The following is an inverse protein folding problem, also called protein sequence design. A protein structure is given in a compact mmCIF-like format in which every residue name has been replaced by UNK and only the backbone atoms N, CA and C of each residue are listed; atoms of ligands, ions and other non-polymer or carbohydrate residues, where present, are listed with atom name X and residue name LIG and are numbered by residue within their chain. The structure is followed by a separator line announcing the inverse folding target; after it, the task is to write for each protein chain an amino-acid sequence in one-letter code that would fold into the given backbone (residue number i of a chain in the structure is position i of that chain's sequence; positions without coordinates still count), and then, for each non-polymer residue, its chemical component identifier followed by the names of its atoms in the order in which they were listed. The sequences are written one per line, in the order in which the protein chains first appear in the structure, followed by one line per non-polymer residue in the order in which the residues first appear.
data_IF_747042864274
#
_entry.id   IF_747042864274
#
_cell.length_a   1.000
_cell.length_b   1.000
_cell.length_c   1.000
_cell.angle_alpha   90.00
_cell.angle_beta   90.00
_cell.angle_gamma   90.00
#
_symmetry.space_group_name_H-M   'P 1'
#
loop_
_entity.id
_entity.type
_entity.pdbx_description
1 polymer ?
#
# COMPACT_ATOMS: atom_id res chain seq x y z
N UNK A 1 42.11 -1.35 8.52
CA UNK A 1 40.59 -1.81 8.51
C UNK A 1 40.16 -3.30 7.80
N UNK A 2 39.36 -4.01 8.67
CA UNK A 2 38.55 -4.82 7.55
C UNK A 2 37.80 -4.33 7.07
N UNK A 3 37.82 -5.15 5.61
CA UNK A 3 36.49 -4.32 4.64
C UNK A 3 35.06 -5.37 4.47
N UNK A 4 33.96 -4.87 4.46
CA UNK A 4 32.57 -5.74 4.23
C UNK A 4 32.57 -7.28 3.34
N UNK A 5 33.73 -7.44 2.94
CA UNK A 5 34.20 -8.49 2.22
C UNK A 5 34.98 -9.59 3.11
N UNK A 6 35.95 -9.24 4.16
CA UNK A 6 35.89 -9.64 5.42
C UNK A 6 34.79 -10.01 6.64
N UNK A 7 34.05 -9.33 6.74
CA UNK A 7 33.33 -9.10 7.56
C UNK A 7 31.87 -10.10 7.57
N UNK A 8 31.75 -10.76 9.00
CA UNK A 8 30.79 -12.01 8.59
C UNK A 8 29.38 -11.74 8.50
N UNK A 9 29.18 -10.49 9.06
CA UNK A 9 28.10 -9.67 9.43
C UNK A 9 28.12 -8.38 8.78
N UNK A 10 26.61 -7.67 8.02
CA UNK A 10 26.70 -6.28 7.40
C UNK A 10 27.53 -5.80 8.28
N UNK A 11 27.54 -4.27 7.65
CA UNK A 11 28.84 -3.48 8.09
C UNK A 11 27.89 -2.74 9.30
N UNK A 12 26.85 -2.08 8.61
CA UNK A 12 25.84 -1.24 9.49
C UNK A 12 25.31 -1.82 10.71
N UNK A 13 24.72 -3.35 10.60
CA UNK A 13 24.21 -3.74 11.31
C UNK A 13 24.28 -3.85 13.29
N UNK A 14 26.10 -3.74 13.27
CA UNK A 14 26.17 -3.16 14.75
C UNK A 14 25.55 -2.31 15.09
N UNK A 15 25.55 -0.92 14.55
CA UNK A 15 24.94 0.31 14.60
C UNK A 15 23.87 0.27 14.41
N UNK A 16 23.31 -0.41 13.84
CA UNK A 16 21.48 -0.68 13.67
C UNK A 16 20.76 -1.59 14.98
N UNK A 17 21.94 -2.15 15.23
CA UNK A 17 21.42 -2.77 16.48
C UNK A 17 21.12 -2.35 18.23
N UNK A 18 22.00 -1.21 18.07
CA UNK A 18 21.99 0.28 18.84
C UNK A 18 20.69 0.77 18.84
N UNK A 19 20.54 1.31 17.35
CA UNK A 19 19.46 2.09 16.91
C UNK A 19 18.20 1.77 17.69
N UNK A 20 18.21 -0.25 17.62
CA UNK A 20 16.62 -0.49 18.19
C UNK A 20 16.15 -0.11 19.40
N UNK A 21 17.66 -0.11 19.93
CA UNK A 21 17.35 0.75 21.86
C UNK A 21 17.06 1.96 21.92
N UNK A 22 16.72 2.68 20.98
CA UNK A 22 16.40 4.13 21.19
C UNK A 22 15.31 4.48 21.29
N UNK A 23 14.41 5.50 22.53
CA UNK A 23 13.31 5.88 22.77
C UNK A 23 12.83 6.49 21.74
N UNK A 24 11.36 6.75 22.15
CA UNK A 24 10.34 7.19 21.13
C UNK A 24 11.21 9.22 21.00
N UNK A 25 11.54 9.87 21.90
CA UNK A 25 11.98 10.53 22.18
C UNK A 25 13.51 10.98 21.39
N UNK A 26 14.08 9.71 21.20
CA UNK A 26 15.09 10.27 20.92
C UNK A 26 16.15 9.82 19.38
N UNK A 27 16.79 10.25 19.00
CA UNK A 27 17.28 10.61 17.48
C UNK A 27 18.38 10.46 17.10
N UNK A 28 18.89 9.07 15.96
CA UNK A 28 20.01 9.13 15.87
C UNK A 28 20.15 9.31 14.19
N UNK A 29 21.46 10.23 13.66
CA UNK A 29 21.67 9.89 12.45
C UNK A 29 23.29 10.27 12.51
N UNK A 30 23.29 8.58 11.47
CA UNK A 30 24.28 8.11 10.71
C UNK A 30 24.99 8.62 9.74
N UNK A 31 26.24 8.88 9.36
CA UNK A 31 26.75 9.47 8.13
C UNK A 31 28.18 9.58 7.70
N UNK A 32 28.15 8.65 6.60
CA UNK A 32 29.61 9.23 5.71
C UNK A 32 29.30 9.97 4.96
N UNK A 33 30.19 11.31 5.12
CA UNK A 33 30.40 12.02 4.19
C UNK A 33 32.26 11.83 3.58
N UNK A 34 32.01 12.29 1.97
CA UNK A 34 33.12 11.78 0.94
C UNK A 34 33.02 13.05 0.06
N UNK A 35 34.77 13.49 -0.10
CA UNK A 35 34.90 14.25 -0.97
C UNK A 35 36.26 13.54 -1.97
N UNK A 36 35.85 14.00 -3.25
CA UNK A 36 36.66 13.42 -4.59
C UNK A 36 38.04 13.56 -4.14
N UNK A 37 39.23 13.33 -3.92
CA UNK A 37 40.33 14.04 -4.08
C UNK A 37 40.76 13.85 -5.76
N UNK A 38 41.51 15.48 -5.93
CA UNK A 38 41.98 15.48 -7.15
C UNK A 38 43.51 14.69 -7.24
N UNK A 39 43.33 14.24 -8.79
CA UNK A 39 44.70 13.49 -8.51
C UNK A 39 45.92 14.36 -9.21
N UNK A 40 46.29 15.42 -8.84
CA UNK A 40 47.23 16.01 -8.92
C UNK A 40 48.35 15.76 -8.34
N UNK A 41 50.13 16.29 -8.85
CA UNK A 41 51.47 16.12 -8.65
C UNK A 41 51.45 16.21 -6.74
N UNK A 42 50.29 17.25 -6.49
CA UNK A 42 50.80 17.68 -4.88
C UNK A 42 50.18 16.40 -4.31
N UNK A 43 49.31 16.00 -4.75
CA UNK A 43 48.01 14.97 -3.50
C UNK A 43 48.98 13.33 -3.55
N UNK A 44 49.57 13.61 -5.01
CA UNK A 44 50.85 12.14 -5.01
C UNK A 44 51.89 12.46 -4.60
N UNK A 45 52.51 13.50 -4.33
CA UNK A 45 53.61 13.61 -3.51
C UNK A 45 53.46 13.55 -2.01
N UNK A 46 52.53 14.44 -1.35
CA UNK A 46 51.88 14.52 -0.39
C UNK A 46 51.66 12.72 0.34
N UNK A 47 50.65 11.91 -0.60
CA UNK A 47 51.18 10.11 -0.10
C UNK A 47 52.31 9.76 -0.19
N UNK A 48 53.27 10.07 -0.70
CA UNK A 48 54.63 9.39 -0.75
C UNK A 48 55.46 10.16 0.62
N UNK A 49 55.53 11.22 0.68
CA UNK A 49 55.78 12.16 1.91
C UNK A 49 54.62 10.97 3.24
N UNK A 50 53.37 10.97 2.68
CA UNK A 50 52.98 10.01 3.93
C UNK A 50 53.39 8.55 4.36
N UNK A 51 53.93 7.85 3.28
CA UNK A 51 54.27 6.61 3.10
C UNK A 51 55.63 6.57 3.82
N UNK A 52 56.09 7.90 3.42
CA UNK A 52 57.94 7.77 4.20
C UNK A 52 57.96 7.93 5.58
N UNK A 53 57.28 8.91 6.04
CA UNK A 53 56.87 9.21 7.56
C UNK A 53 56.63 7.80 8.04
N UNK A 54 55.94 7.30 7.87
CA UNK A 54 55.18 6.10 8.50
C UNK A 54 56.00 4.99 7.50
N UNK A 55 56.68 5.27 7.64
CA UNK A 55 57.77 3.62 7.39
C UNK A 55 59.20 4.14 8.36
N UNK A 56 59.43 5.38 8.31
CA UNK A 56 60.35 5.90 9.43
C UNK A 56 59.85 6.03 10.53
N UNK A 57 58.17 5.91 11.21
CA UNK A 57 58.09 6.35 12.37
C UNK A 57 57.83 4.68 12.51
N UNK A 58 57.70 3.49 12.27
CA UNK A 58 57.50 2.44 12.01
C UNK A 58 58.63 1.74 12.37
N UNK A 59 60.28 1.82 11.63
CA UNK A 59 61.38 1.61 11.91
C UNK A 59 61.83 1.98 13.54
N UNK A 60 61.49 3.08 13.96
CA UNK A 60 61.45 3.27 15.22
C UNK A 60 60.91 2.61 16.85
N UNK A 61 59.76 1.50 16.09
CA UNK A 61 58.95 1.23 17.35
C UNK A 61 59.75 -0.25 17.64
N UNK A 62 59.75 -0.33 18.78
CA UNK A 62 60.22 -1.81 19.09
C UNK A 62 59.44 -3.15 18.92
N UNK A 63 58.20 -2.51 18.65
CA UNK A 63 56.60 -3.64 18.59
C UNK A 63 57.08 -4.56 17.11
N UNK A 64 57.60 -3.89 16.17
CA UNK A 64 58.03 -3.97 14.97
C UNK A 64 59.31 -4.53 14.88
N UNK A 65 60.05 -4.44 15.61
CA UNK A 65 61.44 -5.18 15.68
C UNK A 65 61.72 -6.46 14.96
N UNK A 66 60.83 -7.38 15.57
CA UNK A 66 60.57 -8.79 15.44
C UNK A 66 59.33 -9.52 14.62
N UNK A 67 58.93 -8.53 14.13
CA UNK A 67 57.35 -8.72 13.43
C UNK A 67 57.49 -8.71 11.78
N UNK A 68 58.33 -9.43 10.95
CA UNK A 68 58.85 -8.60 9.92
C UNK A 68 57.98 -9.18 9.09
N UNK A 69 56.84 -10.54 8.96
CA UNK A 69 55.69 -10.63 8.35
C UNK A 69 54.67 -10.04 8.33
N UNK A 70 54.48 -9.33 9.24
CA UNK A 70 53.09 -8.53 9.46
C UNK A 70 53.58 -7.04 8.59
N UNK A 71 54.71 -6.69 8.80
CA UNK A 71 55.27 -5.36 7.93
C UNK A 71 55.38 -5.15 6.75
N UNK A 72 55.88 -6.56 6.05
CA UNK A 72 55.59 -7.17 4.71
C UNK A 72 53.77 -6.79 4.23
N UNK A 73 52.90 -7.58 5.09
CA UNK A 73 51.68 -7.75 4.98
C UNK A 73 50.95 -5.66 5.10
N UNK A 74 51.32 -5.20 5.61
CA UNK A 74 51.40 -3.29 5.74
C UNK A 74 51.48 -2.76 4.56
N UNK A 75 52.85 -3.13 4.35
CA UNK A 75 53.19 -2.24 3.03
C UNK A 75 52.96 -2.76 1.82
N UNK A 76 52.14 -4.03 1.76
CA UNK A 76 51.37 -4.23 0.57
C UNK A 76 49.82 -3.77 0.93
N UNK A 77 49.04 -3.65 1.77
CA UNK A 77 48.32 -3.44 1.93
C UNK A 77 47.76 -1.50 1.63
N UNK A 78 48.86 -0.68 1.74
CA UNK A 78 49.63 0.61 1.51
C UNK A 78 49.49 0.61 0.65
N UNK A 79 50.39 0.36 -0.25
CA UNK A 79 50.69 0.12 -2.06
C UNK A 79 49.12 -0.05 -2.94
N UNK A 80 48.96 -1.25 -2.04
CA UNK A 80 46.87 -1.49 -2.81
C UNK A 80 46.43 0.02 -2.37
N UNK A 81 46.21 0.33 -1.26
CA UNK A 81 45.06 1.42 -1.34
C UNK A 81 45.52 2.63 -2.35
N UNK A 82 46.91 2.77 -1.78
CA UNK A 82 47.95 3.63 -2.99
C UNK A 82 47.50 4.12 -4.38
N UNK A 83 46.92 2.69 -4.70
CA UNK A 83 46.98 2.16 -6.32
C UNK A 83 45.30 2.81 -6.71
N UNK A 84 44.66 2.83 -5.86
CA UNK A 84 43.47 3.06 -6.15
C UNK A 84 42.76 4.60 -6.21
N UNK A 85 41.23 4.68 -6.53
CA UNK A 85 41.00 5.77 -6.21
C UNK A 85 40.73 6.50 -4.79
N UNK A 86 40.93 7.82 -3.87
CA UNK A 86 41.15 7.56 -2.78
C UNK A 86 40.29 9.23 -2.77
N UNK A 87 39.07 8.74 -1.50
CA UNK A 87 38.68 9.67 -1.55
C UNK A 87 38.56 10.45 0.11
N UNK A 88 39.11 11.69 0.49
CA UNK A 88 38.39 12.29 1.95
C UNK A 88 37.33 11.73 2.28
N UNK A 89 37.24 11.28 3.23
CA UNK A 89 35.97 11.01 4.39
C UNK A 89 36.17 11.03 5.84
N UNK A 90 34.43 11.13 6.39
CA UNK A 90 34.77 11.52 7.78
C UNK A 90 33.34 10.62 7.90
N UNK A 91 33.72 9.97 9.01
CA UNK A 91 32.08 9.47 9.92
C UNK A 91 31.61 10.16 10.80
N UNK A 92 30.80 10.29 11.06
CA UNK A 92 29.84 10.93 11.62
C UNK A 92 28.48 10.23 12.00
N UNK A 93 28.34 10.58 13.58
CA UNK A 93 27.39 10.58 14.38
C UNK A 93 26.65 11.43 14.96
N UNK A 94 25.49 12.07 14.69
CA UNK A 94 24.82 12.59 15.94
C UNK A 94 23.73 11.72 16.54
N UNK A 95 23.36 12.27 17.75
CA UNK A 95 22.09 11.94 18.44
C UNK A 95 22.02 13.28 19.02
N UNK A 96 20.61 13.32 19.25
CA UNK A 96 19.38 14.30 19.67
C UNK A 96 18.30 13.73 20.31
N UNK A 97 17.83 13.97 21.96
CA UNK A 97 16.80 13.86 22.79
C UNK A 97 15.95 14.99 22.26
N UNK A 98 14.80 14.63 22.50
CA UNK A 98 14.11 15.97 22.59
C UNK A 98 13.55 16.29 24.39
N UNK A 99 13.64 17.13 24.51
CA UNK A 99 13.72 17.57 26.26
C UNK A 99 12.47 16.79 26.61
N UNK A 100 12.28 15.87 27.68
CA UNK A 100 11.02 15.50 28.47
C UNK A 100 11.19 15.84 30.04
N UNK A 101 9.96 16.82 30.26
CA UNK A 101 9.92 17.18 31.50
C UNK A 101 9.54 16.71 32.89
N UNK A 102 9.43 15.32 32.49
CA UNK A 102 9.66 14.26 33.35
C UNK A 102 10.56 13.86 34.04
N UNK A 103 11.51 13.60 33.05
CA UNK A 103 12.93 13.09 33.06
C UNK A 103 14.17 13.76 33.95
N UNK A 104 14.26 15.32 33.95
CA UNK A 104 14.63 16.37 34.20
C UNK A 104 16.81 16.12 33.72
N UNK A 105 16.66 15.47 32.33
CA UNK A 105 18.19 15.31 32.75
C UNK A 105 18.29 16.99 32.22
N UNK A 106 19.36 17.62 33.06
CA UNK A 106 19.70 19.01 32.92
C UNK A 106 21.02 18.82 33.03
N UNK A 107 22.09 19.66 32.57
CA UNK A 107 23.36 20.02 32.60
C UNK A 107 24.27 18.89 32.42
N UNK A 108 25.18 18.58 33.16
CA UNK A 108 26.15 17.63 33.07
C UNK A 108 25.78 16.25 33.16
N UNK A 109 24.72 15.99 33.74
CA UNK A 109 23.84 14.32 33.11
C UNK A 109 23.86 14.50 32.04
N UNK A 110 22.65 14.99 31.52
CA UNK A 110 22.66 14.98 30.23
C UNK A 110 23.82 15.19 29.38
N UNK A 111 24.99 15.91 29.09
CA UNK A 111 26.16 15.40 28.49
C UNK A 111 26.79 14.19 29.00
N UNK A 112 26.56 13.73 30.01
CA UNK A 112 26.90 12.57 30.90
C UNK A 112 26.81 11.48 29.61
N UNK A 113 25.33 11.25 29.49
CA UNK A 113 24.42 10.62 29.00
C UNK A 113 24.67 10.14 27.84
N UNK A 114 24.77 11.74 27.02
CA UNK A 114 24.65 11.88 25.57
C UNK A 114 26.54 11.16 24.82
N UNK A 115 27.31 11.21 25.65
CA UNK A 115 28.98 10.77 25.95
C UNK A 115 28.51 9.22 26.30
N UNK A 116 27.98 8.66 26.58
CA UNK A 116 27.74 7.08 26.90
C UNK A 116 27.44 6.40 26.05
N UNK A 117 26.08 7.30 25.35
CA UNK A 117 25.37 6.90 24.21
C UNK A 117 26.26 6.64 23.05
N UNK A 118 26.90 7.64 23.10
CA UNK A 118 27.91 8.07 21.92
C UNK A 118 29.29 6.89 21.87
N UNK A 119 29.78 7.14 22.99
CA UNK A 119 31.11 5.61 23.40
C UNK A 119 30.18 4.09 23.00
N UNK A 120 29.01 3.75 23.11
CA UNK A 120 28.65 2.70 22.50
C UNK A 120 28.58 2.75 20.96
N UNK A 121 28.46 4.05 20.83
CA UNK A 121 28.19 3.74 18.94
C UNK A 121 29.82 4.06 18.54
N UNK A 122 30.64 4.21 19.47
CA UNK A 122 32.13 3.78 19.51
C UNK A 122 32.67 2.50 18.82
N UNK A 123 32.32 1.89 20.36
CA UNK A 123 32.40 0.73 20.19
C UNK A 123 32.00 -0.22 18.84
N UNK A 124 30.80 -0.42 18.51
CA UNK A 124 30.03 -0.96 17.57
C UNK A 124 31.10 -0.65 16.36
N UNK A 125 31.57 0.73 16.01
CA UNK A 125 32.38 1.31 14.97
C UNK A 125 34.11 0.73 14.85
N UNK A 126 34.25 0.18 16.08
CA UNK A 126 35.40 -0.47 17.00
C UNK A 126 35.96 -1.61 16.05
N UNK A 127 34.42 -2.74 15.73
CA UNK A 127 34.77 -3.95 14.73
C UNK A 127 35.35 -3.69 13.65
N UNK A 128 35.42 -2.87 13.13
CA UNK A 128 36.29 -2.40 12.13
C UNK A 128 37.35 -2.56 11.85
N UNK A 129 38.14 -2.15 13.04
CA UNK A 129 39.44 -1.80 13.48
C UNK A 129 40.17 -2.82 13.04
N UNK A 130 41.73 -3.22 12.96
CA UNK A 130 42.49 -4.28 12.50
C UNK A 130 43.44 -3.90 13.70
N UNK A 131 43.52 -4.62 15.22
CA UNK A 131 44.71 -4.54 15.65
C UNK A 131 46.22 -3.91 15.34
N UNK A 132 46.17 -4.39 14.30
CA UNK A 132 47.98 -3.96 13.46
C UNK A 132 47.86 -2.89 12.42
N UNK A 133 46.79 -2.43 12.09
CA UNK A 133 46.52 -1.93 10.68
C UNK A 133 45.53 -0.41 10.70
N UNK A 134 44.86 0.35 9.86
CA UNK A 134 43.94 1.41 10.02
C UNK A 134 42.55 1.20 11.49
N UNK A 135 42.94 2.12 12.01
CA UNK A 135 41.75 1.72 13.25
C UNK A 135 41.16 3.67 13.06
N UNK A 136 40.14 3.35 13.22
CA UNK A 136 39.17 5.21 13.69
C UNK A 136 39.87 5.67 14.78
N UNK A 137 39.79 6.93 14.66
CA UNK A 137 40.15 8.32 15.82
C UNK A 137 39.01 8.74 16.23
N UNK A 138 38.09 8.80 17.47
CA UNK A 138 37.40 9.37 17.62
C UNK A 138 37.88 10.89 18.40
N UNK A 139 37.04 11.86 17.35
CA UNK A 139 37.47 13.59 17.65
C UNK A 139 36.65 13.53 19.17
N UNK A 140 37.12 15.20 19.88
CA UNK A 140 36.44 15.42 20.93
C UNK A 140 34.50 15.37 20.60
N UNK A 141 33.77 15.22 22.02
CA UNK A 141 31.98 15.43 21.36
C UNK A 141 31.86 17.09 20.94
N UNK A 142 31.49 17.05 20.27
CA UNK A 142 31.01 18.95 19.98
C UNK A 142 29.17 18.95 20.22
N UNK A 143 29.21 19.49 21.08
CA UNK A 143 27.85 20.11 21.54
C UNK A 143 27.00 21.49 20.77
N UNK A 144 25.94 21.81 20.72
CA UNK A 144 24.65 22.76 20.73
C UNK A 144 24.80 23.10 19.33
N UNK A 145 24.40 24.57 19.13
CA UNK A 145 24.11 24.57 17.26
C UNK A 145 25.04 24.87 16.35
N UNK A 146 26.55 25.07 17.09
CA UNK A 146 27.56 25.14 15.93
C UNK A 146 27.74 23.84 15.14
N UNK A 147 28.33 22.92 16.81
CA UNK A 147 28.08 21.50 15.79
C UNK A 147 27.05 20.95 15.02
N UNK A 148 25.65 21.53 15.17
CA UNK A 148 24.90 20.90 14.58
C UNK A 148 24.85 21.63 13.03
N UNK A 149 25.38 22.98 12.77
CA UNK A 149 25.38 23.45 11.69
C UNK A 149 26.12 22.89 10.81
N UNK A 150 27.82 22.43 11.40
CA UNK A 150 28.78 21.82 10.95
C UNK A 150 28.35 20.02 10.18
N UNK A 151 27.06 19.61 10.97
CA UNK A 151 26.93 18.32 10.38
C UNK A 151 26.20 18.68 9.37
N UNK A 152 24.83 19.43 9.78
CA UNK A 152 24.05 19.53 8.31
C UNK A 152 24.91 20.44 7.31
N UNK A 153 25.65 20.56 7.00
CA UNK A 153 26.18 21.61 6.06
C UNK A 153 27.56 20.36 5.78
N UNK A 154 27.38 19.23 5.98
CA UNK A 154 28.42 17.91 5.37
C UNK A 154 29.87 19.03 5.69
N UNK A 155 30.22 19.40 6.46
CA UNK A 155 31.96 19.68 6.72
C UNK A 155 32.76 18.64 6.81
N UNK A 156 33.72 19.28 6.42
CA UNK A 156 34.99 17.79 6.02
C UNK A 156 35.98 17.98 7.24
N UNK A 157 36.59 17.85 8.78
CA UNK A 157 37.18 17.99 8.91
C UNK A 157 37.96 17.06 9.44
N UNK A 158 39.49 16.77 9.87
CA UNK A 158 40.29 15.82 10.16
C UNK A 158 39.99 13.90 9.28
N UNK A 159 39.76 14.72 8.06
CA UNK A 159 38.94 13.15 7.21
C UNK A 159 40.41 12.11 7.09
N UNK A 160 39.85 10.94 6.70
CA UNK A 160 40.84 9.51 6.46
C UNK A 160 41.01 9.59 4.89
N UNK A 161 41.86 9.20 4.43
CA UNK A 161 41.27 8.54 3.21
C UNK A 161 41.23 7.38 2.74
N UNK A 162 39.82 7.10 2.26
CA UNK A 162 39.48 5.59 1.81
C UNK A 162 39.64 5.12 0.46
N UNK A 163 39.45 3.99 -0.28
CA UNK A 163 38.61 3.81 -1.86
C UNK A 163 37.39 3.43 -1.57
N UNK A 164 37.15 2.98 -2.69
CA UNK A 164 35.03 2.45 -2.25
C UNK A 164 34.87 1.16 -1.78
N UNK A 165 35.59 0.09 -1.90
CA UNK A 165 35.69 -1.08 -1.02
C UNK A 165 35.43 -0.73 0.66
N UNK A 166 36.40 0.35 1.15
CA UNK A 166 36.49 0.67 2.50
C UNK A 166 35.41 1.54 2.67
N UNK A 167 34.90 2.51 1.84
CA UNK A 167 33.75 3.34 2.32
C UNK A 167 32.31 2.64 1.75
N UNK A 168 32.21 1.62 1.26
CA UNK A 168 30.71 0.41 0.94
C UNK A 168 31.16 -0.11 2.72
N UNK A 169 32.05 -0.55 3.07
CA UNK A 169 32.74 -0.83 4.52
C UNK A 169 32.12 0.17 5.63
N UNK A 170 31.94 1.31 5.53
CA UNK A 170 31.28 2.36 6.59
C UNK A 170 29.75 2.63 6.03
N UNK A 171 29.19 2.00 4.77
CA UNK A 171 28.15 2.25 4.37
C UNK A 171 27.72 1.05 3.66
N UNK A 172 26.97 0.36 4.08
CA UNK A 172 26.41 -1.17 3.49
C UNK A 172 24.90 -1.85 4.29
N UNK A 173 24.05 -1.48 3.09
CA UNK A 173 22.89 -1.62 3.87
C UNK A 173 23.18 -3.23 4.77
N UNK A 174 22.68 -3.65 6.01
CA UNK A 174 22.81 -4.76 6.98
C UNK A 174 21.50 -5.79 5.99
N UNK A 175 22.17 -6.54 5.93
CA UNK A 175 21.41 -8.11 5.05
C UNK A 175 19.76 -8.19 6.59
N UNK A 176 19.03 -8.72 6.02
CA UNK A 176 17.61 -8.36 6.66
C UNK A 176 17.68 -10.15 7.80
N UNK A 177 18.88 -10.86 7.72
CA UNK A 177 18.53 -11.46 8.72
C UNK A 177 19.40 -11.32 9.54
N UNK A 178 20.20 -10.42 9.41
CA UNK A 178 21.28 -9.92 10.75
C UNK A 178 20.67 -8.81 11.27
N UNK A 179 19.75 -8.47 11.57
CA UNK A 179 18.88 -7.27 12.37
C UNK A 179 17.62 -7.74 11.78
N UNK A 180 16.98 -7.81 13.88
CA UNK A 180 15.64 -8.00 14.19
C UNK A 180 15.03 -6.70 13.94
N UNK A 181 13.36 -6.84 13.83
CA UNK A 181 12.62 -5.49 13.68
C UNK A 181 12.42 -4.77 12.50
N UNK A 182 13.23 -5.14 11.41
CA UNK A 182 13.20 -4.24 10.19
C UNK A 182 11.82 -4.45 9.02
N UNK A 183 11.37 -3.36 9.10
CA UNK A 183 10.10 -3.70 8.41
C UNK A 183 10.37 -3.81 6.68
N UNK A 184 10.36 -5.24 6.36
CA UNK A 184 10.79 -5.46 4.95
C UNK A 184 9.07 -5.23 3.69
N UNK A 185 9.55 -4.29 3.27
CA UNK A 185 8.66 -4.29 2.35
C UNK A 185 8.85 -5.41 1.32
N UNK A 186 7.98 -5.97 1.27
CA UNK A 186 7.97 -7.39 0.34
C UNK A 186 7.49 -7.10 -1.23
N UNK A 187 7.30 -6.23 -1.72
CA UNK A 187 6.81 -5.86 -2.80
C UNK A 187 6.82 -4.39 -3.49
N UNK A 188 7.93 -4.33 -4.52
CA UNK A 188 7.91 -2.85 -5.01
C UNK A 188 6.36 -1.99 -5.26
N UNK A 189 6.64 -1.11 -4.47
CA UNK A 189 5.33 0.09 -4.46
C UNK A 189 5.18 0.92 -5.70
N UNK A 190 4.62 0.36 -6.66
CA UNK A 190 4.40 1.70 -7.97
C UNK A 190 3.51 2.79 -7.63
N UNK A 191 4.41 3.84 -8.38
CA UNK A 191 3.59 4.95 -8.17
C UNK A 191 2.27 5.17 -9.06
N UNK A 192 1.04 6.10 -8.47
CA UNK A 192 0.36 6.33 -9.16
C UNK A 192 0.23 6.73 -10.62
N UNK A 193 -0.63 6.09 -11.69
CA UNK A 193 -0.30 6.06 -12.95
C UNK A 193 -1.28 7.71 -13.09
N UNK A 194 -0.26 8.26 -13.86
CA UNK A 194 -0.85 9.58 -14.12
C UNK A 194 -2.45 10.10 -14.86
N UNK A 195 -3.38 8.51 -15.81
CA UNK A 195 -4.11 8.90 -16.38
C UNK A 195 -5.18 8.58 -15.33
N UNK A 196 -5.22 8.05 -14.17
CA UNK A 196 -5.90 7.48 -12.65
C UNK A 196 -6.44 8.80 -12.36
N UNK A 197 -7.89 9.27 -12.50
CA UNK A 197 -8.55 10.64 -12.03
C UNK A 197 -8.62 10.67 -10.41
N UNK A 198 -7.82 12.08 -10.22
CA UNK A 198 -7.53 12.18 -8.77
C UNK A 198 -8.20 13.68 -8.31
N UNK A 199 -9.57 14.23 -9.20
CA UNK A 199 -10.20 15.08 -8.70
C UNK A 199 -11.28 14.88 -7.68
N UNK A 200 -11.51 15.65 -6.76
CA UNK A 200 -12.78 15.01 -5.92
C UNK A 200 -13.56 15.97 -6.45
N UNK A 201 -14.21 16.94 -6.97
CA UNK A 201 -14.81 17.94 -7.35
C UNK A 201 -15.98 17.35 -8.79
N UNK A 202 -15.10 16.04 -9.27
CA UNK A 202 -15.93 16.28 -10.75
C UNK A 202 -17.12 14.80 -10.44
N UNK A 203 -18.00 15.42 -10.71
CA UNK A 203 -19.21 14.25 -11.16
C UNK A 203 -19.23 12.56 -11.65
N UNK A 204 -17.68 12.94 -12.23
CA UNK A 204 -17.91 11.88 -13.56
C UNK A 204 -16.72 11.00 -12.66
N UNK A 205 -16.28 11.61 -11.57
CA UNK A 205 -15.01 10.97 -10.90
C UNK A 205 -15.56 10.17 -9.54
N UNK A 206 -15.66 9.13 -9.53
CA UNK A 206 -15.95 7.65 -8.07
C UNK A 206 -14.53 7.78 -7.26
N UNK A 207 -14.43 8.41 -6.23
CA UNK A 207 -12.96 8.29 -5.72
C UNK A 207 -13.22 7.03 -4.39
N UNK A 208 -12.98 6.03 -4.54
CA UNK A 208 -12.35 5.03 -4.04
C UNK A 208 -11.56 4.38 -2.78
N UNK A 209 -10.07 5.11 -3.15
CA UNK A 209 -8.66 5.03 -2.37
C UNK A 209 -7.70 5.99 -2.60
N UNK A 210 -6.52 5.66 -1.50
CA UNK A 210 -5.93 6.69 -1.02
C UNK A 210 -4.49 6.49 -1.68
N UNK A 211 -3.26 6.78 -1.86
CA UNK A 211 -1.43 6.37 -2.49
C UNK A 211 -1.44 6.19 -1.13
N UNK A 212 -0.80 5.29 -0.91
CA UNK A 212 0.30 4.94 0.37
C UNK A 212 2.03 4.97 -0.33
N UNK A 213 2.18 5.41 -1.66
CA UNK A 213 3.34 5.68 -2.57
C UNK A 213 4.30 6.61 -1.54
N UNK A 214 5.55 6.45 -1.46
CA UNK A 214 6.65 7.29 -0.42
C UNK A 214 5.49 8.21 0.21
N UNK A 215 4.93 7.68 0.96
CA UNK A 215 3.65 8.71 1.74
C UNK A 215 2.77 10.02 0.62
N UNK A 216 2.70 9.94 -0.14
CA UNK A 216 2.24 10.68 -1.30
C UNK A 216 0.74 9.74 -0.50
N UNK A 217 -0.70 10.90 -0.22
CA UNK A 217 -1.90 10.35 0.51
C UNK A 217 -2.23 10.89 -0.91
N UNK A 218 -2.62 10.96 -2.37
CA UNK A 218 -3.42 11.46 -2.92
C UNK A 218 -4.62 10.62 -3.09
N UNK A 219 -5.67 10.83 -3.37
CA UNK A 219 -7.01 10.04 -3.44
C UNK A 219 -7.25 10.22 -4.84
N UNK A 220 -7.71 8.95 -4.99
CA UNK A 220 -7.92 8.22 -6.52
C UNK A 220 -9.12 7.25 -6.70
N UNK A 221 -9.46 6.94 -8.19
CA UNK A 221 -10.84 7.31 -8.01
C UNK A 221 -11.34 6.02 -9.50
N UNK A 222 -12.27 5.61 -9.66
CA UNK A 222 -12.57 5.42 -11.51
C UNK A 222 -13.90 6.85 -12.26
N UNK A 223 -13.33 6.79 -13.89
CA UNK A 223 -13.92 7.76 -14.12
C UNK A 223 -15.36 6.81 -14.71
N UNK A 224 -16.51 7.73 -14.53
CA UNK A 224 -17.61 7.09 -15.14
C UNK A 224 -17.77 5.94 -16.72
N UNK A 225 -17.05 6.97 -17.76
CA UNK A 225 -16.68 6.46 -18.41
C UNK A 225 -15.79 4.94 -18.57
N UNK A 226 -15.15 4.85 -17.81
CA UNK A 226 -14.41 3.52 -17.25
C UNK A 226 -15.95 2.16 -16.59
N UNK A 227 -16.24 3.11 -15.69
CA UNK A 227 -17.81 2.21 -14.99
C UNK A 227 -18.22 1.61 -16.19
N UNK A 228 -18.28 2.46 -17.49
CA UNK A 228 -19.92 1.63 -18.27
C UNK A 228 -19.29 0.69 -18.80
N UNK A 229 -17.79 -0.05 -18.69
CA UNK A 229 -17.00 -1.33 -19.10
C UNK A 229 -17.35 -2.18 -18.07
N UNK A 230 -17.81 -1.94 -17.33
CA UNK A 230 -18.54 -2.91 -15.88
C UNK A 230 -17.09 -2.95 -15.06
N UNK A 231 -17.27 -3.38 -13.67
CA UNK A 231 -15.95 -3.35 -12.80
C UNK A 231 -16.12 -4.46 -12.37
N UNK A 232 -15.32 -5.56 -12.35
CA UNK A 232 -14.85 -6.98 -11.46
C UNK A 232 -14.46 -6.74 -10.45
N UNK A 233 -14.80 -7.04 -8.93
CA UNK A 233 -14.06 -6.30 -7.75
C UNK A 233 -13.78 -8.13 -7.19
N UNK A 234 -12.78 -8.61 -7.17
CA UNK A 234 -11.70 -9.82 -6.31
C UNK A 234 -11.64 -9.48 -5.03
N UNK A 235 -11.65 -10.41 -3.87
CA UNK A 235 -11.21 -9.99 -3.04
C UNK A 235 -11.81 -11.72 -1.81
N UNK A 236 -10.70 -11.67 -0.67
CA UNK A 236 -10.92 -12.67 0.51
C UNK A 236 -11.95 -12.05 1.29
N UNK A 237 -12.80 -12.85 1.89
CA UNK A 237 -13.64 -12.25 3.15
C UNK A 237 -12.62 -11.20 3.75
N UNK A 238 -13.34 -10.06 4.50
CA UNK A 238 -12.33 -9.42 5.48
C UNK A 238 -11.69 -8.49 4.04
N UNK A 239 -11.44 -8.43 2.82
CA UNK A 239 -10.56 -7.89 2.06
C UNK A 239 -11.40 -6.34 2.16
N UNK A 240 -12.42 -5.66 2.26
CA UNK A 240 -12.85 -4.58 2.14
C UNK A 240 -13.84 -4.37 1.53
N UNK A 241 -14.14 -5.29 0.12
CA UNK A 241 -14.95 -5.16 -0.96
C UNK A 241 -16.31 -4.43 -0.85
N UNK A 242 -16.96 -5.14 0.41
CA UNK A 242 -18.10 -3.86 0.73
C UNK A 242 -18.05 -2.60 0.85
N UNK A 243 -16.78 -2.24 1.75
CA UNK A 243 -16.94 -1.37 2.22
C UNK A 243 -16.32 -0.14 0.27
N UNK A 244 -15.72 -0.52 -0.45
CA UNK A 244 -15.35 -0.35 -1.67
C UNK A 244 -16.27 -0.28 -2.28
N UNK A 245 -17.83 -1.07 -2.42
CA UNK A 245 -18.68 -1.05 -2.91
C UNK A 245 -19.29 0.35 -2.23
N UNK A 246 -19.81 0.55 -1.06
CA UNK A 246 -20.00 1.35 -0.63
C UNK A 246 -19.95 2.91 -0.63
N UNK A 247 -18.40 3.22 -0.97
CA UNK A 247 -17.38 3.96 -1.64
C UNK A 247 -17.94 4.89 -2.62
N UNK A 248 -18.43 3.88 -3.68
CA UNK A 248 -18.99 3.88 -4.86
C UNK A 248 -20.61 4.98 -4.98
N UNK A 249 -20.77 4.16 -4.35
CA UNK A 249 -22.45 4.05 -3.95
C UNK A 249 -22.79 5.51 -3.41
N UNK A 250 -21.85 5.39 -2.37
CA UNK A 250 -22.14 6.95 -1.82
C UNK A 250 -21.67 8.18 -2.83
N UNK A 251 -20.98 8.24 -3.66
CA UNK A 251 -20.37 9.30 -4.81
C UNK A 251 -21.36 9.34 -5.57
N UNK A 252 -22.21 8.24 -6.22
CA UNK A 252 -23.00 7.89 -6.99
C UNK A 252 -24.24 8.70 -6.69
N UNK A 253 -24.25 8.32 -5.41
CA UNK A 253 -25.48 9.45 -4.61
C UNK A 253 -25.75 10.76 -4.57
N UNK A 254 -24.22 11.25 -3.84
CA UNK A 254 -23.85 12.51 -3.77
C UNK A 254 -23.94 13.19 -4.97
N UNK A 255 -23.17 12.68 -6.19
CA UNK A 255 -23.28 13.75 -7.62
C UNK A 255 -25.08 13.46 -7.94
N UNK A 256 -25.83 12.90 -7.70
CA UNK A 256 -27.00 12.86 -8.50
C UNK A 256 -27.74 11.69 -8.80
N UNK A 257 -26.64 10.93 -9.45
CA UNK A 257 -26.82 9.10 -10.11
C UNK A 257 -27.45 8.54 -9.56
N UNK A 258 -29.02 7.31 -10.39
CA UNK A 258 -29.43 6.96 -10.44
C UNK A 258 -28.85 5.54 -9.88
N UNK A 259 -29.08 4.76 -9.28
CA UNK A 259 -28.35 3.27 -8.68
C UNK A 259 -29.48 2.35 -8.32
N UNK A 260 -28.81 0.93 -8.23
CA UNK A 260 -29.63 0.12 -7.53
C UNK A 260 -28.53 -1.25 -6.88
N UNK A 261 -28.91 -1.72 -5.75
CA UNK A 261 -27.86 -2.41 -5.00
C UNK A 261 -28.86 -3.77 -4.80
N UNK A 262 -27.96 -5.01 -5.39
CA UNK A 262 -28.79 -6.35 -5.18
C UNK A 262 -27.59 -6.49 -4.26
N UNK A 263 -27.97 -7.14 -2.49
CA UNK A 263 -26.85 -7.47 -1.33
C UNK A 263 -27.94 -8.89 -1.00
N UNK A 264 -27.73 -9.87 -1.51
CA UNK A 264 -28.79 -11.33 -0.58
C UNK A 264 -27.85 -11.38 0.59
N UNK A 265 -27.28 -10.64 1.20
CA UNK A 265 -27.42 -10.84 2.94
C UNK A 265 -27.45 -9.23 3.53
N UNK A 266 -27.72 -8.25 2.64
CA UNK A 266 -28.29 -6.97 3.47
C UNK A 266 -27.59 -6.41 4.49
N UNK A 267 -26.38 -6.70 4.48
CA UNK A 267 -25.29 -6.02 5.29
C UNK A 267 -25.07 -4.46 4.52
N UNK A 268 -24.84 -4.66 3.31
CA UNK A 268 -24.51 -3.99 2.72
C UNK A 268 -25.43 -2.82 2.49
N UNK A 269 -26.53 -3.22 2.47
CA UNK A 269 -28.25 -2.59 2.18
C UNK A 269 -28.33 -1.18 3.38
N UNK A 270 -28.16 -2.01 4.09
CA UNK A 270 -28.32 -1.55 5.93
C UNK A 270 -27.19 -0.39 5.83
N UNK A 271 -25.80 -0.77 6.01
CA UNK A 271 -24.89 0.12 5.79
C UNK A 271 -25.18 1.52 4.64
N UNK A 272 -25.65 1.35 3.15
CA UNK A 272 -25.61 2.09 2.33
C UNK A 272 -26.92 3.01 2.54
N UNK A 273 -28.16 2.60 3.44
CA UNK A 273 -29.04 3.38 3.98
C UNK A 273 -28.89 4.46 5.24
N UNK A 274 -27.81 4.37 6.00
CA UNK A 274 -27.47 4.86 6.77
C UNK A 274 -26.64 6.30 6.67
N UNK A 275 -26.02 6.51 5.16
CA UNK A 275 -25.17 7.31 3.89
C UNK A 275 -26.06 8.30 3.24
N UNK A 276 -27.24 7.55 2.93
CA UNK A 276 -27.81 8.30 2.04
C UNK A 276 -28.04 9.51 2.64
N UNK A 277 -27.98 11.29 1.40
CA UNK A 277 -27.83 12.53 1.59
C UNK A 277 -29.73 12.72 2.15
N UNK A 278 -29.62 13.72 2.95
CA UNK A 278 -30.89 13.90 3.37
C UNK A 278 -31.86 14.25 1.99
N UNK A 279 -31.45 14.89 1.45
CA UNK A 279 -32.53 15.50 -0.18
C UNK A 279 -32.87 14.23 -0.81
N UNK A 280 -32.38 13.08 -0.97
CA UNK A 280 -32.60 11.93 -1.46
C UNK A 280 -33.14 11.22 -1.00
N UNK A 281 -33.87 11.40 0.52
CA UNK A 281 -34.70 10.05 0.69
C UNK A 281 -36.09 9.42 0.65
N UNK A 282 -36.22 10.63 -0.02
CA UNK A 282 -37.59 10.32 -0.67
C UNK A 282 -37.77 9.88 -1.99
N UNK A 283 -36.02 9.36 -2.68
CA UNK A 283 -35.63 8.93 -3.79
C UNK A 283 -35.78 7.43 -3.83
N UNK A 284 -35.62 6.62 -2.40
CA UNK A 284 -35.22 5.28 -1.94
C UNK A 284 -36.19 4.68 -2.10
N UNK A 285 -36.03 3.27 -2.76
CA UNK A 285 -37.06 2.53 -2.51
C UNK A 285 -36.14 1.34 -1.86
N UNK A 286 -36.84 0.65 -0.98
CA UNK A 286 -36.05 -0.22 -0.27
C UNK A 286 -37.10 -1.77 -0.82
N UNK A 287 -36.26 -2.73 -1.56
CA UNK A 287 -37.28 -3.83 -1.92
C UNK A 287 -36.62 -4.95 -1.18
N UNK A 288 -37.43 -5.38 0.43
CA UNK A 288 -37.29 -6.25 0.95
C UNK A 288 -38.45 -7.51 0.93
N UNK A 289 -38.14 -8.86 1.10
CA UNK A 289 -39.23 -9.43 0.33
C UNK A 289 -39.52 -10.58 1.86
N UNK A 290 -38.67 -10.06 2.45
CA UNK A 290 -38.31 -11.08 4.28
C UNK A 290 -39.59 -10.19 5.37
N UNK A 291 -39.68 -8.09 4.63
CA UNK A 291 -40.08 -7.53 5.59
C UNK A 291 -41.71 -7.53 5.59
N UNK A 292 -42.05 -8.31 6.65
CA UNK A 292 -43.63 -8.24 6.59
C UNK A 292 -44.50 -7.27 7.58
N UNK A 293 -44.05 -6.12 8.26
CA UNK A 293 -44.36 -4.62 8.02
C UNK A 293 -45.11 -4.21 7.04
N UNK A 294 -44.27 -4.04 6.33
CA UNK A 294 -43.87 -3.25 5.35
C UNK A 294 -43.15 -4.03 3.23
N UNK A 295 -44.07 -4.52 3.36
CA UNK A 295 -43.83 -5.64 2.02
C UNK A 295 -44.25 -4.98 0.73
N UNK A 296 -42.79 -4.85 0.13
CA UNK A 296 -42.86 -4.77 -0.94
C UNK A 296 -43.63 -4.77 -2.09
N UNK A 297 -44.82 -3.94 -2.51
CA UNK A 297 -45.76 -4.72 -4.07
C UNK A 297 -44.75 -3.95 -4.94
N UNK A 298 -44.42 -5.49 -5.81
CA UNK A 298 -44.53 -5.11 -7.06
C UNK A 298 -44.95 -6.21 -8.16
N UNK A 299 -45.66 -5.64 -9.20
CA UNK A 299 -46.21 -6.71 -10.20
C UNK A 299 -44.96 -6.54 -11.82
N UNK A 300 -44.78 -7.29 -12.14
CA UNK A 300 -44.08 -7.55 -13.47
C UNK A 300 -44.77 -7.17 -14.41
N UNK A 301 -46.39 -7.66 -14.55
CA UNK A 301 -47.55 -7.80 -15.69
C UNK A 301 -47.86 -6.22 -15.86
N UNK A 302 -47.84 -5.49 -14.43
CA UNK A 302 -48.42 -3.94 -14.36
C UNK A 302 -47.74 -3.21 -15.83
N UNK A 303 -48.48 -2.44 -16.49
CA UNK A 303 -48.46 -1.17 -17.32
C UNK A 303 -47.06 -1.40 -18.39
N UNK A 304 -46.89 -2.81 -18.80
CA UNK A 304 -45.95 -3.31 -19.78
C UNK A 304 -46.53 -3.10 -20.97
N UNK A 305 -45.46 -2.38 -21.72
CA UNK A 305 -45.59 -1.60 -23.28
C UNK A 305 -45.76 -3.09 -23.72
N UNK A 306 -46.79 -2.99 -25.31
CA UNK A 306 -47.01 -4.48 -26.06
C UNK A 306 -45.51 -4.78 -26.88
N UNK A 307 -44.51 -3.76 -27.08
CA UNK A 307 -43.04 -4.19 -27.77
C UNK A 307 -42.30 -5.04 -26.87
N UNK A 308 -42.44 -4.99 -25.43
CA UNK A 308 -42.04 -5.76 -23.69
C UNK A 308 -42.92 -6.76 -23.56
N UNK A 309 -43.86 -7.29 -23.89
CA UNK A 309 -44.74 -8.10 -23.76
C UNK A 309 -43.98 -9.30 -23.64
N UNK A 310 -43.66 -10.11 -24.40
CA UNK A 310 -42.71 -10.97 -25.01
C UNK A 310 -41.51 -11.13 -24.26
N UNK A 311 -40.81 -9.93 -24.31
CA UNK A 311 -39.72 -10.10 -23.35
C UNK A 311 -39.81 -10.66 -21.48
N UNK A 312 -40.81 -9.45 -21.27
CA UNK A 312 -41.45 -9.77 -19.82
C UNK A 312 -41.88 -11.69 -19.80
N UNK A 313 -42.77 -12.06 -20.99
CA UNK A 313 -43.29 -13.29 -20.46
C UNK A 313 -41.94 -14.16 -20.97
N UNK A 314 -41.12 -14.11 -21.42
CA UNK A 314 -39.81 -14.88 -21.49
C UNK A 314 -39.16 -15.36 -20.21
N UNK A 315 -38.71 -13.78 -19.89
CA UNK A 315 -38.51 -13.64 -18.46
C UNK A 315 -39.25 -14.35 -17.26
N UNK A 316 -40.68 -14.40 -17.28
CA UNK A 316 -41.49 -15.21 -16.39
C UNK A 316 -40.72 -16.43 -16.80
N UNK A 317 -41.40 -17.22 -17.64
CA UNK A 317 -40.50 -18.60 -17.93
C UNK A 317 -39.45 -19.13 -17.40
N UNK A 318 -38.72 -18.23 -17.60
CA UNK A 318 -37.26 -18.72 -17.22
C UNK A 318 -36.99 -18.69 -15.64
N UNK A 319 -38.07 -17.79 -15.15
CA UNK A 319 -37.95 -17.53 -13.36
C UNK A 319 -38.37 -19.14 -13.46
N UNK A 320 -39.64 -19.47 -13.72
CA UNK A 320 -40.68 -21.00 -13.34
C UNK A 320 -39.75 -21.89 -14.00
N UNK A 321 -38.91 -21.86 -14.57
CA UNK A 321 -37.78 -22.86 -15.28
C UNK A 321 -36.88 -23.46 -14.32
N UNK A 322 -36.28 -22.18 -13.84
CA UNK A 322 -35.22 -22.27 -12.83
C UNK A 322 -35.66 -22.61 -11.29
N UNK A 323 -37.06 -22.18 -10.94
CA UNK A 323 -37.41 -22.59 -9.66
C UNK A 323 -38.05 -24.08 -9.65
N UNK A 324 -38.48 -24.59 -10.84
CA UNK A 324 -39.03 -25.81 -11.08
C UNK A 324 -38.10 -27.14 -11.21
N UNK A 325 -36.74 -26.98 -11.95
CA UNK A 325 -35.77 -27.09 -12.00
C UNK A 325 -36.33 -28.57 -13.15
N UNK A 326 -35.72 -30.28 -12.51
CA UNK A 326 -37.02 -31.33 -12.80
C UNK A 326 -37.85 -31.32 -12.94
N UNK A 327 -39.20 -30.38 -12.59
CA UNK A 327 -40.30 -30.72 -12.87
C UNK A 327 -40.63 -29.87 -14.11
N UNK A 328 -39.95 -28.90 -14.73
CA UNK A 328 -40.08 -28.75 -16.46
C UNK A 328 -40.29 -29.45 -17.06
N UNK A 329 -41.53 -28.90 -18.28
CA UNK A 329 -41.92 -29.85 -18.84
C UNK A 329 -41.95 -29.17 -20.60
N UNK A 330 -41.74 -29.13 -21.41
CA UNK A 330 -42.59 -28.46 -22.82
C UNK A 330 -43.96 -27.78 -22.86
N UNK A 331 -44.87 -28.75 -22.07
CA UNK A 331 -46.14 -28.11 -22.23
C UNK A 331 -46.33 -27.21 -21.23
N UNK A 332 -45.67 -27.47 -19.86
CA UNK A 332 -45.81 -26.18 -18.78
C UNK A 332 -45.65 -25.24 -18.96
N UNK A 333 -44.11 -25.15 -19.93
CA UNK A 333 -43.88 -23.75 -20.56
C UNK A 333 -44.45 -23.34 -21.89
N UNK A 334 -45.29 -24.32 -22.14
CA UNK A 334 -46.53 -23.46 -23.56
C UNK A 334 -47.64 -22.91 -22.96
N UNK A 335 -48.10 -23.88 -21.81
CA UNK A 335 -49.39 -23.21 -20.75
C UNK A 335 -49.06 -21.82 -20.58
N UNK A 336 -47.84 -21.97 -19.91
CA UNK A 336 -47.10 -20.57 -19.09
C UNK A 336 -46.96 -19.35 -19.38
N UNK A 337 -46.48 -19.35 -20.69
CA UNK A 337 -46.48 -18.78 -21.50
C UNK A 337 -47.59 -17.93 -22.47
N UNK A 338 -48.74 -19.06 -22.86
CA UNK A 338 -49.54 -18.39 -23.35
C UNK A 338 -50.22 -17.37 -22.07
N UNK A 339 -50.45 -18.15 -20.97
CA UNK A 339 -51.12 -17.74 -19.66
C UNK A 339 -50.57 -16.43 -19.72
N UNK A 340 -49.34 -15.75 -19.45
CA UNK A 340 -48.44 -14.88 -19.46
C UNK A 340 -49.15 -13.88 -20.06
N UNK A 341 -48.97 -14.32 -21.71
CA UNK A 341 -49.35 -13.04 -22.85
C UNK A 341 -50.76 -13.39 -22.61
N UNK A 342 -51.16 -13.94 -22.15
CA UNK A 342 -52.94 -13.52 -22.10
C UNK A 342 -53.13 -12.64 -20.79
N UNK A 343 -52.89 -13.07 -19.69
CA UNK A 343 -52.74 -11.82 -18.80
C UNK A 343 -51.87 -10.18 -19.25
N UNK A 344 -50.73 -10.33 -19.98
CA UNK A 344 -50.73 -9.43 -20.11
C UNK A 344 -51.45 -7.98 -20.92
N UNK A 345 -52.23 -8.92 -21.90
CA UNK A 345 -53.49 -8.26 -22.67
C UNK A 345 -55.02 -7.72 -22.28
N UNK A 346 -54.55 -7.84 -20.71
CA UNK A 346 -55.66 -7.65 -19.65
C UNK A 346 -55.39 -6.81 -18.71
N UNK A 347 -56.36 -5.67 -18.59
CA UNK A 347 -55.35 -4.56 -17.42
C UNK A 347 -55.96 -5.49 -16.23
N UNK A 348 -55.16 -5.05 -14.56
CA UNK A 348 -55.52 -5.30 -13.81
C UNK A 348 -55.14 -6.74 -13.37
N UNK A 349 -54.33 -7.42 -14.20
CA UNK A 349 -53.80 -8.91 -13.95
C UNK A 349 -52.46 -8.57 -12.87
N UNK A 350 -52.45 -9.71 -12.20
CA UNK A 350 -51.14 -10.42 -11.37
C UNK A 350 -50.43 -11.53 -11.90
N UNK A 351 -49.27 -11.71 -11.66
CA UNK A 351 -48.84 -13.53 -11.34
C UNK A 351 -49.84 -14.29 -10.38
N UNK A 352 -50.50 -13.68 -9.57
CA UNK A 352 -51.84 -14.44 -8.77
C UNK A 352 -52.88 -15.36 -10.03
N UNK A 353 -53.08 -14.29 -10.80
CA UNK A 353 -54.19 -14.24 -12.26
C UNK A 353 -53.65 -15.73 -12.94
N UNK A 354 -52.29 -16.21 -12.73
CA UNK A 354 -51.68 -17.36 -13.83
C UNK A 354 -53.06 -18.74 -12.92
N UNK A 355 -52.79 -19.13 -11.52
CA UNK A 355 -54.00 -19.38 -10.84
C UNK A 355 -54.94 -19.67 -11.41
N UNK A 356 -55.84 -18.89 -11.56
CA UNK A 356 -57.46 -18.18 -12.07
C UNK A 356 -57.20 -18.14 -13.04
N UNK A 357 -56.05 -17.91 -14.10
CA UNK A 357 -56.79 -18.59 -15.49
C UNK A 357 -56.63 -20.07 -15.86
N UNK A 358 -55.87 -20.83 -14.73
CA UNK A 358 -56.24 -22.25 -15.15
C UNK A 358 -57.25 -22.87 -13.93
N UNK A 359 -57.75 -22.40 -13.45
CA UNK A 359 -58.64 -23.12 -12.51
C UNK A 359 -60.20 -22.37 -12.81
N UNK A 360 -60.43 -21.01 -12.87
CA UNK A 360 -61.57 -20.57 -12.77
C UNK A 360 -61.94 -20.19 -14.36
N UNK A 361 -63.19 -20.74 -14.92
CA UNK A 361 -63.41 -20.62 -16.41
C UNK A 361 -63.39 -19.83 -16.83
N UNK A 362 -65.14 -19.11 -15.47
CA UNK A 362 -65.05 -17.75 -15.97
C UNK A 362 -64.33 -16.44 -16.19
N UNK A 363 -63.33 -16.29 -15.41
CA UNK A 363 -62.30 -15.72 -15.32
C UNK A 363 -61.24 -15.75 -16.66
N UNK A 364 -60.84 -17.09 -17.13
CA UNK A 364 -60.77 -17.12 -18.40
C UNK A 364 -61.12 -16.94 -19.75
N UNK A 365 -62.51 -17.22 -19.20
CA UNK A 365 -63.50 -16.10 -20.64
C UNK A 365 -62.88 -14.82 -20.56
N UNK A 366 -63.12 -14.18 -19.61
CA UNK A 366 -63.21 -12.69 -19.67
C UNK A 366 -61.74 -12.15 -19.74
N UNK A 367 -60.43 -13.25 -19.93
CA UNK A 367 -59.34 -12.16 -20.18
C UNK A 367 -59.47 -13.09 -21.68
N UNK A 368 -59.86 -13.81 -22.30
CA UNK A 368 -59.86 -14.62 -23.45
C UNK A 368 -60.46 -13.27 -24.34
N UNK A 369 -61.65 -12.68 -24.06
CA UNK A 369 -62.82 -11.62 -24.62
C UNK A 369 -61.53 -10.17 -24.77
N UNK A 370 -60.39 -10.23 -23.90
CA UNK A 370 -59.88 -9.32 -24.18
C UNK A 370 -58.12 -9.39 -25.11
N UNK A 371 -58.01 -10.49 -25.69
CA UNK A 371 -57.39 -11.15 -26.59
C UNK A 371 -57.32 -10.50 -27.79
N UNK A 372 -56.19 -10.25 -28.55
CA UNK A 372 -56.64 -9.92 -29.66
C UNK A 372 -56.23 -10.97 -30.73
N UNK A 373 -54.91 -11.29 -30.36
CA UNK A 373 -54.48 -12.85 -31.06
C UNK A 373 -55.26 -13.79 -31.31
N UNK A 374 -55.77 -14.38 -32.35
CA UNK A 374 -57.05 -15.01 -32.46
C UNK A 374 -55.93 -16.44 -32.15
N UNK A 375 -55.24 -16.57 -32.33
CA UNK A 375 -54.00 -17.53 -32.04
C UNK A 375 -54.67 -18.09 -30.34
N UNK A 376 -53.93 -17.07 -29.53
CA UNK A 376 -53.72 -17.32 -28.50
C UNK A 376 -55.19 -17.49 -27.75
N UNK A 377 -56.48 -16.56 -28.31
CA UNK A 377 -57.62 -16.79 -27.80
C UNK A 377 -58.45 -18.06 -28.32
N UNK A 378 -58.21 -18.38 -29.32
CA UNK A 378 -58.35 -20.43 -29.90
C UNK A 378 -58.36 -21.29 -28.78
N UNK A 379 -56.87 -20.85 -28.01
CA UNK A 379 -55.86 -21.77 -27.11
C UNK A 379 -56.69 -22.12 -25.86
N UNK A 380 -57.57 -21.22 -25.48
CA UNK A 380 -58.77 -20.61 -24.21
C UNK A 380 -59.97 -20.99 -24.46
N UNK A 381 -60.79 -20.86 -25.84
CA UNK A 381 -62.13 -21.53 -26.03
C UNK A 381 -62.25 -23.06 -26.66
N UNK A 382 -61.46 -23.29 -26.71
CA UNK A 382 -61.34 -25.16 -26.77
C UNK A 382 -60.95 -25.26 -25.74
#
# INVERSE_FOLDING_TARGET
MATYLDMRFGSISTLVNIMQDLQDDEQVVYQLVMKGTKDNAYFNSKIKTMKAKAKFLRSLSPKYWFKKGIIEKLEEAIEHKSNQRLFQANLRIAFAKRPNPEIGLEGDVLKKYLSDVMDNFGEAVSVWNKTDQNYFVWDKYRYGSHALRAFQAREISKSFLVYNVEAASMWFPPSSDNVQRTKRVLFNRAPLPQSIPTKVEDSNNCLFGQSNYRSDETKFGLNRIDRRGHCYILGKSGSGKSYMLQLLVKADMQFGHGLAVLDPHGDLVDDILKIVPEHRVKDVIVLDPSDYQFPPSFNPLARVPDELKMRVTIGIVEIFQKLLGSTWSDRLEHVLRYTTLSLLSTRGTTILSIRRMLVDERYRLMVASNIEDNVLRSFWLQ
#
